data_IF_503364364536
#
_entry.id   IF_503364364536
#
_cell.length_a   1.000
_cell.length_b   1.000
_cell.length_c   1.000
_cell.angle_alpha   90.00
_cell.angle_beta   90.00
_cell.angle_gamma   90.00
#
_symmetry.space_group_name_H-M   'P 1'
#
loop_
_entity.id
_entity.type
_entity.pdbx_description
1 polymer ?
#
# COMPACT_ATOMS: atom_id res chain seq x y z
N UNK A 1 -4.15 3.79 -17.54
CA UNK A 1 -3.46 4.98 -17.17
C UNK A 1 -3.58 5.11 -15.48
N UNK A 2 -2.28 4.98 -14.67
CA UNK A 2 -2.63 5.32 -13.74
C UNK A 2 -2.10 6.72 -13.18
N UNK A 3 -2.61 7.38 -12.22
CA UNK A 3 -2.82 8.81 -11.72
C UNK A 3 -1.31 8.64 -10.99
N UNK A 4 -0.45 7.58 -10.70
CA UNK A 4 0.54 7.17 -9.24
C UNK A 4 1.75 6.58 -10.10
N UNK A 5 1.54 6.93 -11.51
CA UNK A 5 3.17 6.77 -12.24
C UNK A 5 4.29 7.70 -11.96
N UNK A 6 4.04 8.59 -11.03
CA UNK A 6 5.24 9.30 -10.31
C UNK A 6 5.66 8.54 -9.00
N UNK A 7 4.27 7.95 -8.27
CA UNK A 7 4.45 7.51 -7.41
C UNK A 7 5.80 7.24 -6.38
N UNK A 8 6.21 7.33 -5.30
CA UNK A 8 7.48 7.28 -4.55
C UNK A 8 7.39 5.33 -4.98
N UNK A 9 5.95 5.17 -4.07
CA UNK A 9 6.38 3.79 -3.70
C UNK A 9 5.79 2.64 -5.36
N UNK A 10 5.31 3.28 -6.22
CA UNK A 10 4.66 2.33 -7.30
C UNK A 10 5.09 3.09 -8.68
N UNK A 11 5.18 4.13 -9.10
CA UNK A 11 5.37 5.09 -10.00
C UNK A 11 6.51 4.09 -11.00
N UNK A 12 5.89 3.94 -11.70
CA UNK A 12 6.70 4.23 -12.81
C UNK A 12 7.85 5.01 -13.55
N UNK A 13 7.54 6.39 -13.55
CA UNK A 13 8.12 7.63 -14.37
C UNK A 13 9.15 7.81 -13.13
N UNK A 14 8.69 7.71 -11.83
CA UNK A 14 10.09 8.54 -10.96
C UNK A 14 10.94 7.27 -10.04
N UNK A 15 12.12 7.92 -10.98
CA UNK A 15 13.08 7.17 -10.58
C UNK A 15 13.60 6.73 -9.16
N UNK A 16 12.85 7.04 -8.43
CA UNK A 16 13.07 6.40 -6.85
C UNK A 16 12.26 6.14 -6.25
N UNK A 17 10.90 5.61 -7.04
CA UNK A 17 9.95 4.87 -6.31
C UNK A 17 10.47 3.55 -6.52
N UNK A 18 9.85 2.92 -5.25
CA UNK A 18 10.11 1.35 -5.30
C UNK A 18 10.02 0.33 -5.90
N UNK A 19 8.74 0.81 -7.02
CA UNK A 19 9.08 0.31 -7.87
C UNK A 19 8.21 -1.27 -7.99
N UNK A 20 7.05 -1.13 -6.83
CA UNK A 20 6.10 -2.20 -6.74
C UNK A 20 5.10 -2.53 -7.58
N UNK A 21 5.03 -3.20 -8.30
CA UNK A 21 3.80 -3.43 -9.08
C UNK A 21 2.72 -4.33 -8.39
N UNK A 22 1.67 -3.51 -8.63
CA UNK A 22 0.12 -4.34 -8.39
C UNK A 22 -0.56 -4.96 -9.61
N UNK A 23 -1.09 -6.40 -9.22
CA UNK A 23 -2.17 -6.66 -9.99
C UNK A 23 -3.52 -6.88 -9.45
N UNK A 24 -4.47 -6.01 -9.97
CA UNK A 24 -5.73 -6.08 -10.20
C UNK A 24 -6.49 -7.20 -10.13
N UNK A 25 -7.63 -7.81 -9.50
CA UNK A 25 -8.09 -9.00 -10.17
C UNK A 25 -9.52 -8.65 -10.10
N UNK A 26 -10.34 -7.42 -9.68
CA UNK A 26 -11.55 -6.69 -10.00
C UNK A 26 -12.12 -6.53 -8.60
N UNK A 27 -11.34 -7.26 -7.66
CA UNK A 27 -11.80 -6.62 -6.22
C UNK A 27 -10.97 -6.17 -5.12
N UNK A 28 -9.51 -7.22 -5.66
CA UNK A 28 -8.51 -6.94 -4.30
C UNK A 28 -6.77 -6.56 -5.54
N UNK A 29 -6.56 -5.37 -4.91
CA UNK A 29 -4.71 -5.10 -5.60
C UNK A 29 -4.18 -6.35 -4.57
N UNK A 30 -3.29 -6.67 -5.46
CA UNK A 30 -2.01 -7.30 -4.77
C UNK A 30 -1.02 -7.50 -5.56
N UNK A 31 0.56 -7.20 -4.66
CA UNK A 31 1.72 -7.01 -5.20
C UNK A 31 2.96 -8.09 -4.09
N UNK A 32 4.17 -7.91 -4.19
CA UNK A 32 4.90 -8.56 -3.50
C UNK A 32 6.06 -7.23 -3.98
N UNK A 33 6.95 -6.92 -2.26
CA UNK A 33 8.55 -6.32 -2.80
C UNK A 33 9.06 -7.35 -1.71
N UNK A 34 10.78 -6.66 -2.29
CA UNK A 34 11.91 -7.13 -1.44
C UNK A 34 12.79 -6.00 -1.07
N UNK A 35 12.74 -5.76 0.64
CA UNK A 35 13.34 -4.87 0.88
C UNK A 35 15.15 -4.30 0.59
N UNK A 36 15.70 -3.60 0.33
CA UNK A 36 16.84 -3.41 -0.12
C UNK A 36 17.16 -2.75 1.21
N UNK A 37 18.84 -2.83 1.48
CA UNK A 37 19.45 -2.35 2.23
C UNK A 37 19.33 -0.94 3.13
N UNK A 38 19.09 -0.19 1.60
CA UNK A 38 19.11 1.56 1.69
C UNK A 38 17.46 1.59 2.20
N UNK A 39 16.36 0.65 2.49
CA UNK A 39 15.05 1.05 3.23
C UNK A 39 15.07 0.70 4.70
N UNK A 40 16.18 0.67 5.35
CA UNK A 40 16.60 -0.07 6.50
C UNK A 40 16.38 1.37 7.50
N UNK A 41 15.55 0.97 9.09
CA UNK A 41 15.63 2.23 9.81
C UNK A 41 16.87 2.16 10.80
N UNK A 42 17.30 0.62 10.89
CA UNK A 42 17.86 0.00 12.04
C UNK A 42 18.18 -1.22 11.60
N UNK A 43 19.46 -1.25 11.49
CA UNK A 43 20.06 -2.52 10.95
C UNK A 43 19.36 -2.86 9.85
N UNK A 44 19.03 -4.27 10.15
CA UNK A 44 18.54 -4.86 9.05
C UNK A 44 17.07 -5.08 9.02
N UNK A 45 16.44 -4.15 9.46
CA UNK A 45 14.78 -3.69 10.08
C UNK A 45 14.33 -2.90 8.93
N UNK A 46 13.32 -3.07 8.26
CA UNK A 46 12.44 -2.11 7.23
C UNK A 46 12.15 -1.16 8.05
N UNK A 47 12.39 -0.20 7.04
CA UNK A 47 11.71 0.95 8.19
C UNK A 47 9.95 1.26 7.92
N UNK A 48 9.59 0.98 9.19
CA UNK A 48 8.31 1.51 9.41
C UNK A 48 7.49 2.58 8.55
N UNK A 49 7.96 3.44 8.91
CA UNK A 49 7.37 4.94 7.84
C UNK A 49 7.31 4.25 6.56
N UNK A 50 7.81 3.29 5.86
CA UNK A 50 7.84 2.75 4.42
C UNK A 50 6.79 2.08 4.30
N UNK A 51 6.68 1.14 5.62
CA UNK A 51 5.61 0.01 5.42
C UNK A 51 4.34 0.34 5.09
N UNK A 52 4.18 1.71 6.23
CA UNK A 52 2.70 2.63 6.09
C UNK A 52 2.50 3.59 4.94
N UNK A 53 3.51 3.72 3.94
CA UNK A 53 3.68 4.48 2.71
C UNK A 53 2.94 3.16 2.18
N UNK A 54 3.59 2.09 1.98
CA UNK A 54 3.27 1.03 0.81
C UNK A 54 1.93 0.61 1.03
N UNK A 55 1.22 0.64 2.67
CA UNK A 55 0.04 0.16 2.43
C UNK A 55 -1.22 1.57 1.91
N UNK A 56 -0.50 2.57 2.07
CA UNK A 56 -1.48 3.63 2.01
C UNK A 56 -1.69 3.40 0.14
N UNK A 57 -0.49 3.49 -0.40
CA UNK A 57 -0.25 3.57 -1.85
C UNK A 57 -1.22 2.21 -2.50
N UNK A 58 -1.45 1.39 -1.66
CA UNK A 58 -1.94 -0.10 -2.53
C UNK A 58 -3.42 0.92 -2.53
N UNK A 59 -3.63 0.97 -1.47
CA UNK A 59 -5.26 1.15 -0.68
C UNK A 59 -5.66 2.35 -1.79
N UNK A 60 -4.93 3.13 -2.45
CA UNK A 60 -4.80 4.81 -3.21
C UNK A 60 -5.01 3.79 -4.23
N UNK A 61 -4.57 3.09 -5.15
CA UNK A 61 -4.30 2.10 -6.53
C UNK A 61 -5.52 1.34 -6.14
N UNK A 62 -5.84 0.78 -6.08
CA UNK A 62 -7.01 0.31 -5.55
C UNK A 62 -8.24 0.55 -6.24
N UNK A 63 -8.77 2.18 -5.23
CA UNK A 63 -9.57 2.64 -5.58
C UNK A 63 -9.35 3.18 -6.81
N UNK A 64 -7.96 3.90 -7.15
CA UNK A 64 -8.18 4.05 -8.83
C UNK A 64 -8.29 3.12 -9.46
N UNK A 65 -7.86 1.47 -9.53
CA UNK A 65 -8.43 0.49 -10.16
C UNK A 65 -9.81 0.25 -10.46
N UNK A 66 -10.35 1.05 -9.55
CA UNK A 66 -12.17 0.51 -9.45
C UNK A 66 -12.45 2.41 -10.35
N UNK A 67 -11.62 3.20 -10.67
CA UNK A 67 -12.23 4.30 -11.24
C UNK A 67 -12.20 5.10 -10.21
N UNK A 68 -12.13 5.27 -9.15
CA UNK A 68 -12.13 6.29 -8.00
C UNK A 68 -11.32 7.02 -7.26
N UNK A 69 -11.38 8.36 -7.89
CA UNK A 69 -10.18 9.07 -7.79
C UNK A 69 -10.64 9.66 -6.19
N UNK A 70 -9.52 9.45 -5.40
CA UNK A 70 -9.78 9.21 -3.73
C UNK A 70 -8.20 9.78 -2.85
N UNK A 71 -8.57 10.83 -1.84
CA UNK A 71 -7.65 11.10 -1.05
C UNK A 71 -7.50 10.70 0.37
N UNK A 72 -6.61 9.81 0.87
CA UNK A 72 -6.27 9.81 2.09
C UNK A 72 -7.14 10.72 3.04
N UNK A 73 -7.71 10.73 3.69
CA UNK A 73 -8.25 11.28 5.14
C UNK A 73 -7.75 11.13 6.52
N UNK A 74 -7.69 9.57 6.99
CA UNK A 74 -7.04 8.97 7.59
C UNK A 74 -6.63 7.82 7.67
N UNK A 75 -5.57 7.77 7.78
CA UNK A 75 -4.88 6.41 8.33
C UNK A 75 -4.47 5.58 9.05
N UNK A 76 -5.12 4.20 9.84
CA UNK A 76 -4.39 3.62 10.94
C UNK A 76 -3.91 2.15 10.53
N UNK A 77 -2.78 2.16 11.40
CA UNK A 77 -1.83 0.83 11.22
C UNK A 77 -1.05 0.18 11.85
N UNK A 78 -1.31 -0.87 11.68
CA UNK A 78 -0.62 -1.93 13.19
C UNK A 78 0.40 -2.58 12.99
N UNK A 79 1.63 -2.68 13.53
CA UNK A 79 2.92 -3.10 13.26
C UNK A 79 2.79 -4.73 14.38
N UNK A 80 3.04 -5.83 13.82
CA UNK A 80 2.61 -7.01 14.65
C UNK A 80 4.17 -7.43 14.67
N UNK A 81 4.57 -7.81 13.34
CA UNK A 81 5.93 -8.73 13.41
C UNK A 81 6.58 -7.49 12.35
N UNK A 82 7.97 -7.49 12.10
CA UNK A 82 8.99 -6.67 12.21
C UNK A 82 9.40 -7.55 10.73
N UNK A 83 9.54 -6.61 9.68
CA UNK A 83 10.05 -6.71 8.37
C UNK A 83 11.53 -6.26 7.79
N UNK A 84 12.24 -7.14 7.40
CA UNK A 84 13.77 -7.50 7.84
C UNK A 84 14.20 -7.13 6.04
N UNK A 85 15.50 -6.53 5.85
CA UNK A 85 15.76 -6.80 4.41
C UNK A 85 15.32 -8.05 3.85
N UNK A 86 15.74 -8.11 2.53
CA UNK A 86 15.75 -9.74 2.16
C UNK A 86 14.49 -10.37 2.01
N UNK A 87 13.29 -10.69 3.10
CA UNK A 87 12.42 -10.42 3.61
C UNK A 87 11.44 -10.38 1.71
N UNK A 88 10.58 -11.28 1.59
CA UNK A 88 9.53 -10.83 0.44
C UNK A 88 8.12 -10.92 1.37
N UNK A 89 7.64 -9.41 0.74
CA UNK A 89 6.53 -9.14 1.69
C UNK A 89 5.81 -9.16 0.47
N UNK A 90 4.60 -9.56 0.82
CA UNK A 90 3.08 -9.48 0.32
C UNK A 90 2.14 -8.70 0.70
N UNK A 91 1.49 -7.54 -0.13
CA UNK A 91 0.87 -6.62 0.05
C UNK A 91 -0.60 -7.05 -0.93
N UNK A 92 -1.76 -6.93 0.36
CA UNK A 92 -2.97 -6.94 -0.53
C UNK A 92 -3.82 -5.70 0.22
N UNK A 93 -4.59 -5.32 -0.42
CA UNK A 93 -5.91 -4.27 -0.12
C UNK A 93 -7.21 -4.57 -0.95
N UNK A 94 -8.43 -4.70 -0.01
CA UNK A 94 -9.50 -4.63 -0.29
C UNK A 94 -10.55 -3.27 -0.34
N UNK A 95 -11.29 -3.22 -0.74
CA UNK A 95 -12.22 -2.18 0.05
C UNK A 95 -12.95 -2.72 1.25
N UNK A 96 -13.62 -2.37 2.14
CA UNK A 96 -14.27 -2.97 3.36
C UNK A 96 -15.76 -2.21 3.59
N UNK A 97 -16.16 -0.84 3.12
CA UNK A 97 -17.21 -0.33 2.80
C UNK A 97 -16.70 0.97 1.75
N UNK A 98 -18.35 1.33 1.09
CA UNK A 98 -18.26 1.17 -0.03
C UNK A 98 -19.55 2.40 0.38
N UNK A 99 -19.25 4.29 0.76
CA UNK A 99 -20.49 4.65 0.89
C UNK A 99 -20.21 6.37 0.56
N UNK A 100 -20.30 6.18 -1.14
CA UNK A 100 -19.43 7.83 -1.70
C UNK A 100 -20.20 9.26 -1.02
N UNK A 101 -19.34 10.31 -0.67
CA UNK A 101 -17.69 10.01 -0.97
C UNK A 101 -16.32 9.30 0.14
N UNK A 102 -16.97 8.74 0.77
CA UNK A 102 -16.42 8.02 1.95
C UNK A 102 -16.39 6.59 1.62
N UNK A 103 -14.79 6.22 1.34
CA UNK A 103 -14.87 4.73 0.82
C UNK A 103 -13.46 4.21 2.46
N UNK A 104 -13.99 3.04 3.00
CA UNK A 104 -12.82 2.40 3.90
C UNK A 104 -12.01 1.11 3.70
N UNK A 105 -10.89 1.39 3.52
CA UNK A 105 -10.15 0.26 2.80
C UNK A 105 -9.42 -0.59 3.73
N UNK A 106 -8.80 -1.84 3.56
CA UNK A 106 -8.08 -2.35 4.54
C UNK A 106 -6.78 -2.50 3.64
N UNK A 107 -5.55 -2.85 4.32
CA UNK A 107 -4.28 -3.41 3.74
C UNK A 107 -3.40 -4.30 4.50
N UNK A 108 -2.99 -5.38 3.84
CA UNK A 108 -2.11 -6.04 4.81
C UNK A 108 -0.88 -6.40 4.20
N UNK A 109 0.35 -6.29 5.13
CA UNK A 109 1.56 -6.83 4.68
C UNK A 109 1.64 -8.35 5.20
N UNK A 110 2.21 -9.57 4.49
CA UNK A 110 2.45 -10.58 5.20
C UNK A 110 3.86 -10.91 4.31
N UNK A 111 4.51 -11.64 5.56
CA UNK A 111 5.77 -12.42 5.16
C UNK A 111 5.03 -14.09 5.23
N UNK A 112 5.04 -14.97 4.11
CA UNK A 112 4.52 -15.43 4.07
C UNK A 112 3.07 -15.47 4.23
N UNK A 113 2.40 -16.16 5.18
CA UNK A 113 1.36 -16.59 5.97
C UNK A 113 1.37 -15.81 7.30
N UNK A 114 2.20 -14.95 7.77
CA UNK A 114 2.75 -14.27 8.89
C UNK A 114 2.07 -13.02 8.72
N UNK A 115 1.10 -12.67 9.16
CA UNK A 115 0.78 -11.20 9.09
C UNK A 115 1.86 -10.08 9.52
N UNK A 116 2.08 -9.25 9.29
CA UNK A 116 3.20 -8.58 9.91
C UNK A 116 2.59 -7.00 10.16
N UNK A 117 1.88 -6.28 8.96
CA UNK A 117 1.84 -5.17 9.22
C UNK A 117 -0.16 -5.30 8.69
N UNK A 118 -1.27 -4.57 9.45
CA UNK A 118 -2.30 -4.24 9.14
C UNK A 118 -3.10 -2.51 8.78
N UNK A 119 -3.34 -2.64 8.42
CA UNK A 119 -3.71 -0.93 7.86
C UNK A 119 -5.32 -0.75 7.71
N UNK A 120 -5.89 0.28 8.26
CA UNK A 120 -7.30 0.65 7.43
C UNK A 120 -7.60 1.64 7.59
N UNK A 121 -8.06 2.34 5.98
CA UNK A 121 -7.79 3.98 6.02
C UNK A 121 -9.34 4.19 5.32
N UNK A 122 -9.32 5.44 5.15
CA UNK A 122 -10.64 6.27 5.15
C UNK A 122 -10.22 7.12 4.21
N UNK A 123 -11.09 7.18 2.84
CA UNK A 123 -10.83 7.64 1.75
C UNK A 123 -11.94 8.76 0.82
N UNK A 124 -11.16 9.64 0.87
CA UNK A 124 -12.50 10.63 0.55
C UNK A 124 -12.66 11.01 -0.96
N UNK A 125 -13.24 11.11 -1.80
CA UNK A 125 -13.79 11.21 -3.11
C UNK A 125 -14.05 12.17 -3.49
N UNK A 126 -13.40 12.85 -4.90
CA UNK A 126 -13.70 14.38 -5.10
C UNK A 126 -15.14 13.96 -5.69
N UNK A 127 -16.13 15.05 -5.45
CA UNK A 127 -17.36 15.16 -5.47
C UNK A 127 -17.82 16.18 -6.92
N UNK A 128 -16.54 16.93 -7.39
CA UNK A 128 -17.14 17.51 -8.09
C UNK A 128 -16.64 17.19 -9.61
#
# INVERSE_FOLDING_TARGET
MSMHKFSFISGKENRESLGIEYVFDGERIKGYFIPKSTHTSHKDIFHGGLLSAILDDAMATLLLEKGIKAYTGKLNVRFREKVYIKDVIFIEAWIEKSRPPLFITKGVIKKNDLLCVEAEASFFSDLS
#
